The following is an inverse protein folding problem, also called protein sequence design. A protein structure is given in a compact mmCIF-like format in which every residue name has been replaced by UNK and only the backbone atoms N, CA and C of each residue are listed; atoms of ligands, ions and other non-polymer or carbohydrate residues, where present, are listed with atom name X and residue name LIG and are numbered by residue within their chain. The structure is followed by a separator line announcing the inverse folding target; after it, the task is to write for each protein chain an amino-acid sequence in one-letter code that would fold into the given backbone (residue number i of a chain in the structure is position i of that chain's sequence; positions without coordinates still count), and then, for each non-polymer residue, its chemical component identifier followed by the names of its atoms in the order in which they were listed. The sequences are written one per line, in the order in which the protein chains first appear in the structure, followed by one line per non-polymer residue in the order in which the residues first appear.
data_IF_199711037434
#
_entry.id   IF_199711037434
#
_cell.length_a   1.000
_cell.length_b   1.000
_cell.length_c   1.000
_cell.angle_alpha   90.00
_cell.angle_beta   90.00
_cell.angle_gamma   90.00
#
_symmetry.space_group_name_H-M   'P 1'
#
loop_
_entity.id
_entity.type
_entity.pdbx_description
1 polymer ?
#
# COMPACT_ATOMS: atom_id res chain seq x y z
N UNK A 1 -20.59 31.72 -7.66
CA UNK A 1 -20.75 29.60 -7.21
C UNK A 1 -20.65 29.27 -8.75
N UNK A 2 -21.03 29.85 -10.23
CA UNK A 2 -20.66 29.32 -11.40
C UNK A 2 -19.20 29.35 -12.00
N UNK A 3 -18.47 30.34 -11.47
CA UNK A 3 -17.02 30.03 -12.30
C UNK A 3 -16.11 29.25 -11.45
N UNK A 4 -16.41 28.98 -10.52
CA UNK A 4 -15.75 27.21 -9.40
C UNK A 4 -16.41 26.25 -10.02
N UNK A 5 -17.66 25.84 -10.42
CA UNK A 5 -18.67 24.81 -11.41
C UNK A 5 -17.71 25.31 -12.54
N UNK A 6 -17.89 25.72 -13.40
CA UNK A 6 -16.79 25.85 -14.38
C UNK A 6 -15.39 25.24 -14.81
N UNK A 7 -14.88 25.91 -13.86
CA UNK A 7 -13.34 25.67 -13.85
C UNK A 7 -13.80 23.76 -13.19
N UNK A 8 -13.94 23.42 -12.52
CA UNK A 8 -14.44 22.07 -11.82
C UNK A 8 -14.75 21.21 -12.96
N UNK A 9 -15.50 21.63 -13.37
CA UNK A 9 -15.91 20.98 -14.34
C UNK A 9 -15.01 20.96 -15.79
N UNK A 10 -13.79 22.02 -16.51
CA UNK A 10 -13.35 21.90 -16.96
C UNK A 10 -12.11 20.74 -16.75
N UNK A 11 -11.51 21.28 -15.52
CA UNK A 11 -10.32 20.10 -15.04
C UNK A 11 -10.78 18.73 -14.83
N UNK A 12 -11.96 18.27 -15.05
CA UNK A 12 -12.28 16.81 -15.31
C UNK A 12 -12.82 16.42 -16.30
N UNK A 13 -12.69 17.58 -17.09
CA UNK A 13 -12.89 17.45 -18.69
C UNK A 13 -11.80 16.38 -19.40
N UNK A 14 -10.63 17.32 -18.53
CA UNK A 14 -9.13 17.63 -19.25
C UNK A 14 -8.28 15.89 -18.53
N UNK A 15 -8.66 15.60 -17.72
CA UNK A 15 -8.42 14.02 -17.27
C UNK A 15 -8.20 12.68 -17.91
N UNK A 16 -7.13 12.65 -18.09
CA UNK A 16 -6.80 10.93 -18.58
C UNK A 16 -7.07 9.97 -18.58
N UNK A 17 -7.25 9.96 -17.25
CA UNK A 17 -8.14 8.83 -16.33
C UNK A 17 -9.07 9.46 -15.81
N UNK A 18 -10.10 8.99 -15.78
CA UNK A 18 -11.48 9.20 -15.52
C UNK A 18 -11.86 8.45 -14.01
N UNK A 19 -11.84 6.96 -14.82
CA UNK A 19 -12.69 5.64 -13.97
C UNK A 19 -11.23 4.55 -13.12
N UNK A 20 -11.55 4.58 -11.65
CA UNK A 20 -10.12 3.85 -11.43
C UNK A 20 -10.84 2.81 -10.66
N UNK A 21 -10.37 1.23 -10.61
CA UNK A 21 -10.36 0.29 -9.85
C UNK A 21 -9.95 0.48 -9.03
N UNK A 22 -10.20 0.02 -7.71
CA UNK A 22 -9.53 -0.71 -6.52
C UNK A 22 -9.59 -1.99 -5.75
N UNK A 23 -8.88 -2.82 -6.58
CA UNK A 23 -8.99 -4.38 -6.41
C UNK A 23 -8.89 -4.34 -4.39
N UNK A 24 -9.05 -4.44 -3.75
CA UNK A 24 -9.08 -4.81 -2.56
C UNK A 24 -9.48 -3.53 -1.57
N UNK A 25 -10.10 -3.32 -1.07
CA UNK A 25 -11.09 -2.66 -0.50
C UNK A 25 -10.99 -2.31 1.00
N UNK A 26 -9.90 -2.96 1.33
CA UNK A 26 -9.59 -3.16 2.53
C UNK A 26 -8.89 -2.19 3.82
N UNK A 27 -8.08 -2.17 4.85
CA UNK A 27 -7.33 -0.61 5.35
C UNK A 27 -7.14 0.00 4.92
N UNK A 28 -6.22 0.07 3.71
CA UNK A 28 -5.65 1.15 3.01
C UNK A 28 -6.32 1.38 1.55
N UNK A 29 -7.15 0.00 1.31
CA UNK A 29 -7.93 0.39 -0.61
C UNK A 29 -9.64 1.08 0.13
N UNK A 30 -10.30 1.04 1.25
CA UNK A 30 -11.23 1.83 1.09
C UNK A 30 -10.26 3.44 1.71
N UNK A 31 -9.83 3.80 2.46
CA UNK A 31 -9.28 5.24 2.42
C UNK A 31 -9.22 6.07 1.10
N UNK A 32 -7.97 4.99 0.73
CA UNK A 32 -7.42 5.41 -0.46
C UNK A 32 -9.25 5.76 -1.73
N UNK A 33 -9.92 4.67 -1.92
CA UNK A 33 -11.01 5.10 -2.21
C UNK A 33 -12.06 6.40 -2.49
N UNK A 34 -12.15 6.42 -0.81
CA UNK A 34 -12.97 7.63 -0.55
C UNK A 34 -12.50 9.07 -0.74
N UNK A 35 -10.85 9.26 -0.90
CA UNK A 35 -10.07 9.95 -0.92
C UNK A 35 -10.60 10.20 -2.58
N UNK A 36 -10.25 9.10 -3.66
CA UNK A 36 -10.17 9.11 -4.73
C UNK A 36 -11.59 10.12 -5.34
N UNK A 37 -12.57 9.12 -4.42
CA UNK A 37 -13.90 9.91 -5.08
C UNK A 37 -13.68 11.61 -4.51
N UNK A 38 -13.35 11.63 -3.33
CA UNK A 38 -13.35 13.29 -3.00
C UNK A 38 -12.33 14.17 -4.07
N UNK A 39 -11.36 13.30 -4.85
CA UNK A 39 -10.15 14.43 -5.89
C UNK A 39 -11.50 13.97 -7.24
N UNK A 40 -12.43 13.79 -7.64
CA UNK A 40 -14.04 13.47 -8.66
C UNK A 40 -13.09 12.20 -9.32
N UNK A 41 -12.62 11.42 -8.89
CA UNK A 41 -12.80 9.90 -9.79
C UNK A 41 -13.90 9.65 -9.82
N UNK A 42 -14.10 8.61 -10.34
CA UNK A 42 -15.65 7.56 -10.69
C UNK A 42 -14.75 6.06 -10.38
N UNK A 43 -15.36 5.78 -9.63
CA UNK A 43 -14.81 4.86 -8.29
C UNK A 43 -15.22 3.38 -8.60
N UNK A 44 -14.61 2.00 -8.59
CA UNK A 44 -14.92 1.19 -8.59
C UNK A 44 -14.14 -0.03 -7.67
N UNK A 45 -15.01 -0.37 -6.72
CA UNK A 45 -14.36 -0.80 -5.25
C UNK A 45 -15.23 -2.27 -5.59
N UNK A 46 -13.76 -3.27 -4.87
CA UNK A 46 -13.80 -4.74 -4.29
C UNK A 46 -13.92 -5.13 -3.49
N UNK A 47 -14.44 -5.77 -2.51
CA UNK A 47 -14.87 -6.44 -1.48
C UNK A 47 -14.94 -7.76 -1.88
N UNK A 48 -14.65 -9.08 -0.39
CA UNK A 48 -14.86 -10.20 -0.41
C UNK A 48 -16.10 -10.28 0.61
N UNK A 49 -16.73 -9.39 1.00
CA UNK A 49 -17.94 -9.45 2.14
C UNK A 49 -19.16 -8.49 1.36
N UNK A 50 -20.40 -9.08 1.29
CA UNK A 50 -21.38 -8.76 1.10
C UNK A 50 -21.75 -7.22 1.74
N UNK A 51 -21.49 -7.38 3.17
CA UNK A 51 -21.81 -6.18 4.23
C UNK A 51 -21.24 -5.06 3.83
N UNK A 52 -20.01 -4.98 3.44
CA UNK A 52 -18.76 -3.88 3.18
C UNK A 52 -19.50 -3.52 1.56
N UNK A 53 -20.05 -4.12 0.56
CA UNK A 53 -20.70 -3.54 -0.60
C UNK A 53 -21.66 -2.05 0.22
N UNK A 54 -22.58 -2.46 1.13
CA UNK A 54 -23.06 -1.00 1.67
C UNK A 54 -22.35 0.00 1.79
N UNK A 55 -21.37 -0.48 2.04
CA UNK A 55 -20.04 0.73 3.19
C UNK A 55 -19.06 1.08 1.68
N UNK A 56 -19.08 0.34 0.82
CA UNK A 56 -19.04 0.86 -0.74
C UNK A 56 -19.68 1.99 -1.26
N UNK A 57 -21.17 1.90 -1.45
CA UNK A 57 -21.65 2.75 -1.90
C UNK A 57 -22.01 4.17 -1.22
N UNK A 58 -22.35 3.84 0.24
CA UNK A 58 -22.12 4.83 1.52
C UNK A 58 -21.64 6.15 0.59
N UNK A 59 -20.50 5.52 0.40
CA UNK A 59 -19.00 6.39 0.19
C UNK A 59 -18.87 7.23 -2.18
N UNK A 60 -20.04 6.92 -2.51
CA UNK A 60 -20.16 7.03 -3.74
C UNK A 60 -18.90 5.68 -4.67
N UNK A 61 -18.83 4.85 -3.59
CA UNK A 61 -17.81 3.85 -4.49
C UNK A 61 -18.78 2.55 -5.47
N UNK A 62 -19.16 2.48 -6.70
CA UNK A 62 -19.20 1.19 -7.40
C UNK A 62 -18.68 0.14 -6.83
N UNK A 63 -19.71 -0.65 -6.08
CA UNK A 63 -19.21 -1.48 -5.13
C UNK A 63 -19.30 -3.11 -6.16
N UNK A 64 -18.35 -3.97 -5.91
CA UNK A 64 -18.22 -5.60 -6.50
C UNK A 64 -17.70 -6.40 -5.80
N UNK A 65 -18.42 -7.19 -5.58
CA UNK A 65 -18.02 -8.76 -4.98
C UNK A 65 -16.98 -9.46 -5.60
N UNK A 66 -16.03 -9.49 -5.15
CA UNK A 66 -14.73 -10.43 -5.93
C UNK A 66 -13.81 -11.03 -5.09
N UNK A 67 -14.18 -12.57 -5.73
CA UNK A 67 -13.52 -13.38 -4.77
C UNK A 67 -12.21 -13.90 -5.63
N UNK A 68 -11.06 -14.38 -5.15
CA UNK A 68 -10.07 -14.78 -5.70
C UNK A 68 -9.53 -16.27 -4.73
N UNK A 69 -9.93 -17.13 -5.51
CA UNK A 69 -9.99 -18.59 -4.84
C UNK A 69 -9.86 -19.87 -6.03
N UNK A 70 -8.05 -19.88 -6.20
CA UNK A 70 -7.40 -18.78 -7.05
C UNK A 70 -8.09 -18.07 -7.80
N UNK A 71 -9.04 -19.02 -8.71
CA UNK A 71 -10.04 -18.08 -9.86
C UNK A 71 -10.65 -16.49 -9.47
N UNK A 72 -10.53 -15.85 -10.35
CA UNK A 72 -10.87 -14.72 -10.24
C UNK A 72 -12.66 -14.62 -9.99
N UNK A 73 -13.41 -14.39 -9.20
CA UNK A 73 -15.24 -14.80 -9.08
C UNK A 73 -15.90 -13.98 -8.38
N UNK A 74 -16.89 -13.65 -9.34
CA UNK A 74 -17.56 -12.08 -8.79
C UNK A 74 -18.55 -12.07 -10.15
N UNK A 75 -19.72 -10.56 -9.32
CA UNK A 75 -20.78 -10.38 -10.14
C UNK A 75 -20.01 -9.34 -10.77
N UNK A 76 -20.76 -9.89 -12.55
CA UNK A 76 -19.66 -8.65 -13.40
C UNK A 76 -18.54 -8.52 -13.73
N UNK A 77 -17.43 -9.48 -13.48
CA UNK A 77 -15.88 -9.12 -13.37
C UNK A 77 -15.66 -8.26 -14.85
N UNK A 78 -16.42 -8.43 -15.81
CA UNK A 78 -15.89 -7.71 -16.84
C UNK A 78 -16.47 -5.94 -16.58
N UNK A 79 -17.36 -5.77 -16.24
CA UNK A 79 -18.02 -4.20 -15.81
C UNK A 79 -16.54 -3.94 -14.49
N UNK A 80 -15.73 -4.79 -13.67
CA UNK A 80 -15.33 -4.37 -12.61
C UNK A 80 -14.03 -3.65 -13.57
N UNK A 81 -13.52 -4.58 -14.10
CA UNK A 81 -12.03 -4.40 -15.39
C UNK A 81 -12.48 -3.31 -16.30
N UNK A 82 -13.45 -2.93 -16.53
CA UNK A 82 -13.82 -1.42 -17.34
C UNK A 82 -13.63 -0.24 -16.93
N UNK A 83 -12.54 -0.16 -16.74
CA UNK A 83 -11.55 1.19 -15.96
C UNK A 83 -10.40 1.88 -16.74
N UNK A 84 -9.91 2.60 -16.19
CA UNK A 84 -8.36 3.52 -16.94
C UNK A 84 -7.32 3.16 -16.26
N UNK A 85 -7.47 3.09 -14.74
CA UNK A 85 -6.64 2.46 -13.88
C UNK A 85 -7.25 1.07 -12.70
N UNK A 86 -6.10 0.79 -13.24
CA UNK A 86 -6.73 -0.19 -11.81
C UNK A 86 -5.51 -0.65 -10.88
N UNK A 87 -5.96 -0.43 -9.58
CA UNK A 87 -5.03 0.01 -8.43
C UNK A 87 -5.07 -2.04 -7.44
N UNK A 88 -4.34 -2.54 -7.55
CA UNK A 88 -3.95 -3.72 -6.96
C UNK A 88 -3.30 -3.86 -5.45
N UNK A 89 -4.16 -3.96 -4.73
CA UNK A 89 -4.09 -3.94 -3.27
C UNK A 89 -4.33 -5.33 -2.38
N UNK A 90 -3.94 -6.24 -2.96
CA UNK A 90 -4.18 -7.75 -2.21
C UNK A 90 -2.57 -8.65 -1.68
N UNK A 91 -2.34 -8.31 -0.26
CA UNK A 91 -1.44 -8.84 0.16
C UNK A 91 -1.44 -10.03 0.22
N UNK A 92 -0.32 -10.61 0.21
CA UNK A 92 -0.15 -11.97 0.13
C UNK A 92 -0.66 -12.88 1.88
N UNK A 93 -0.81 -13.78 1.95
CA UNK A 93 -0.93 -14.08 3.08
C UNK A 93 0.45 -14.76 3.74
N UNK A 94 0.71 -15.03 5.21
CA UNK A 94 1.69 -15.12 5.52
C UNK A 94 2.39 -16.86 6.30
N UNK A 95 1.47 -17.75 5.81
CA UNK A 95 1.82 -18.95 5.69
C UNK A 95 1.85 -20.04 4.45
N UNK A 96 2.95 -20.51 4.74
CA UNK A 96 3.91 -21.19 3.36
C UNK A 96 3.23 -21.88 2.31
N UNK A 97 1.88 -22.21 2.77
CA UNK A 97 1.03 -22.72 1.52
C UNK A 97 0.07 -21.84 0.94
N UNK A 98 0.02 -20.66 1.23
CA UNK A 98 -0.56 -19.76 0.98
C UNK A 98 0.63 -19.08 -0.33
N UNK A 99 1.50 -19.10 -0.79
CA UNK A 99 2.38 -18.60 -1.79
C UNK A 99 2.24 -18.89 -2.80
N UNK A 100 1.95 -20.01 -3.64
CA UNK A 100 1.38 -20.47 -4.69
C UNK A 100 0.12 -20.06 -5.07
N UNK A 101 -0.93 -20.15 -3.90
CA UNK A 101 -1.92 -19.51 -4.23
C UNK A 101 -2.45 -18.20 -4.57
N UNK A 102 -0.83 -17.32 -4.35
CA UNK A 102 -0.49 -15.89 -4.52
C UNK A 102 -0.97 -15.80 -5.55
N UNK A 103 0.29 -16.33 -6.05
CA UNK A 103 0.66 -16.32 -7.33
C UNK A 103 -0.33 -17.06 -8.65
N UNK A 104 -1.02 -17.72 -8.20
CA UNK A 104 -2.31 -18.18 -9.12
C UNK A 104 -3.25 -17.06 -8.99
N UNK A 105 -3.72 -16.25 -8.01
CA UNK A 105 -4.60 -15.47 -7.90
C UNK A 105 -3.66 -14.44 -8.69
N UNK A 106 -2.65 -13.60 -8.94
CA UNK A 106 -2.02 -12.48 -9.54
C UNK A 106 -2.01 -12.73 -10.67
N UNK A 107 -1.61 -14.26 -11.22
CA UNK A 107 -1.92 -14.77 -13.11
C UNK A 107 -3.29 -14.38 -12.97
N UNK A 108 -4.16 -14.67 -12.52
CA UNK A 108 -5.66 -14.68 -12.59
C UNK A 108 -6.26 -13.40 -13.02
N UNK A 109 -5.68 -12.78 -12.10
CA UNK A 109 -5.87 -10.96 -12.42
C UNK A 109 -5.10 -10.62 -13.49
N UNK A 110 -3.86 -11.15 -13.85
CA UNK A 110 -3.27 -10.60 -15.05
C UNK A 110 -3.98 -10.86 -16.57
N UNK A 111 -4.10 -12.27 -16.35
CA UNK A 111 -5.32 -12.47 -17.45
C UNK A 111 -6.52 -11.64 -17.28
N UNK A 112 -7.49 -11.67 -16.67
CA UNK A 112 -8.47 -10.46 -16.76
C UNK A 112 -7.98 -9.00 -17.55
N UNK A 113 -6.83 -8.64 -16.93
CA UNK A 113 -6.43 -7.71 -17.17
C UNK A 113 -6.06 -7.75 -19.07
N UNK A 114 -5.65 -8.48 -19.13
CA UNK A 114 -5.06 -8.55 -20.83
C UNK A 114 -6.83 -8.72 -21.81
N UNK A 115 -7.66 -9.36 -21.21
CA UNK A 115 -8.56 -8.97 -21.44
C UNK A 115 -9.60 -8.00 -21.68
N UNK A 116 -8.84 -7.01 -20.95
CA UNK A 116 -9.59 -5.44 -20.93
C UNK A 116 -8.92 -4.65 -21.54
N UNK A 117 -9.39 -3.07 -21.31
CA UNK A 117 -8.77 -2.16 -22.08
C UNK A 117 -7.99 -1.09 -20.74
N UNK A 118 -7.64 -2.26 -19.75
CA UNK A 118 -6.49 -1.42 -18.96
C UNK A 118 -5.07 -1.52 -19.45
N UNK A 119 -4.80 -0.44 -19.47
CA UNK A 119 -3.37 0.37 -19.00
C UNK A 119 -2.81 0.70 -18.89
N UNK A 120 -2.94 1.14 -17.57
CA UNK A 120 -2.46 1.30 -16.16
C UNK A 120 -2.59 0.81 -15.06
N UNK A 121 -1.19 0.54 -14.37
CA UNK A 121 -1.51 -0.68 -13.27
C UNK A 121 -1.10 0.36 -12.26
N UNK A 122 -1.36 0.14 -10.78
CA UNK A 122 -0.43 0.48 -9.68
C UNK A 122 -0.75 -0.69 -8.71
N UNK A 123 0.17 -1.60 -8.23
CA UNK A 123 0.69 -2.54 -8.18
C UNK A 123 1.43 -2.17 -6.38
N UNK A 124 0.40 -2.73 -5.27
CA UNK A 124 1.26 -2.41 -4.30
C UNK A 124 1.73 -3.66 -3.47
N UNK A 125 3.17 -3.36 -3.33
CA UNK A 125 4.10 -3.80 -2.63
C UNK A 125 4.50 -4.06 -1.74
N UNK A 126 5.58 -4.56 -1.36
CA UNK A 126 6.32 -4.24 0.16
C UNK A 126 8.13 -4.17 0.34
N UNK A 127 8.19 -3.65 0.94
CA UNK A 127 9.41 -3.71 1.41
C UNK A 127 10.39 -4.63 1.69
N UNK A 128 9.79 -5.60 1.72
CA UNK A 128 10.07 -7.01 2.48
C UNK A 128 10.81 -7.50 1.45
N UNK A 129 10.58 -7.03 -0.12
CA UNK A 129 11.76 -7.77 -1.06
C UNK A 129 13.09 -7.38 -0.91
N UNK A 130 13.00 -6.66 -0.41
CA UNK A 130 14.51 -6.11 0.17
C UNK A 130 15.46 -6.54 1.05
N UNK A 131 16.84 -7.37 0.71
CA UNK A 131 17.82 -7.84 1.97
C UNK A 131 17.46 -7.15 2.98
N UNK A 132 17.76 -7.94 4.40
CA UNK A 132 18.33 -7.40 5.76
C UNK A 132 19.72 -7.32 5.65
N UNK A 133 20.61 -7.04 5.34
CA UNK A 133 22.03 -7.00 5.33
C UNK A 133 23.11 -5.77 5.87
N UNK A 134 21.59 -5.15 6.76
CA UNK A 134 22.92 -3.84 7.17
C UNK A 134 22.98 -2.70 6.84
N UNK A 135 22.13 -2.56 5.31
CA UNK A 135 22.28 -1.32 4.89
C UNK A 135 21.04 -0.34 4.10
N UNK A 136 21.45 0.74 3.54
CA UNK A 136 20.55 1.69 2.97
C UNK A 136 20.25 1.03 1.84
N UNK A 137 18.73 0.67 1.44
CA UNK A 137 18.35 0.20 0.53
C UNK A 137 17.43 0.98 -0.52
N UNK A 138 17.59 1.35 -1.77
CA UNK A 138 16.85 1.85 -2.57
C UNK A 138 15.85 0.63 -3.87
N UNK A 139 14.81 1.73 -4.61
CA UNK A 139 14.04 0.83 -5.77
C UNK A 139 15.63 0.33 -6.41
N UNK A 140 16.61 0.82 -6.38
CA UNK A 140 17.89 -0.35 -7.65
C UNK A 140 18.70 -1.58 -6.63
N UNK A 141 18.84 -1.36 -5.72
CA UNK A 141 19.10 -2.25 -4.70
C UNK A 141 18.10 -3.71 -5.04
N UNK A 142 19.35 -4.55 -5.46
CA UNK A 142 19.29 -5.72 -5.78
C UNK A 142 18.18 -6.44 -5.06
N UNK A 143 17.35 -7.22 -5.17
CA UNK A 143 16.00 -8.09 -4.33
C UNK A 143 16.61 -9.38 -4.27
N UNK A 144 16.55 -9.61 -2.86
CA UNK A 144 17.11 -10.92 -1.93
C UNK A 144 15.77 -11.01 -1.09
N UNK A 145 14.82 -11.48 -1.39
CA UNK A 145 13.80 -11.86 -0.58
C UNK A 145 14.42 -13.26 -0.07
N UNK A 146 13.98 -13.14 1.31
CA UNK A 146 14.51 -14.25 2.19
C UNK A 146 12.94 -15.16 3.00
N UNK A 147 11.64 -14.35 2.79
CA UNK A 147 10.68 -15.03 3.39
C UNK A 147 9.73 -15.41 2.09
N UNK A 148 8.84 -16.47 1.38
CA UNK A 148 8.11 -17.31 1.01
C UNK A 148 7.32 -16.09 0.19
N UNK A 149 6.68 -15.46 1.34
CA UNK A 149 5.55 -14.30 1.41
C UNK A 149 6.17 -13.08 0.20
N UNK A 150 7.35 -12.85 0.94
CA UNK A 150 8.55 -11.83 -0.40
C UNK A 150 8.99 -12.31 -1.20
N UNK A 151 9.45 -13.28 -1.37
CA UNK A 151 9.09 -14.26 -2.73
C UNK A 151 8.22 -14.41 -3.29
N UNK A 152 7.20 -14.22 -3.23
CA UNK A 152 5.93 -14.13 -4.34
C UNK A 152 5.84 -12.98 -4.18
N UNK A 153 5.80 -11.91 -3.26
CA UNK A 153 5.35 -10.75 -3.55
C UNK A 153 6.19 -10.20 -4.97
N UNK A 154 7.65 -10.46 -4.86
CA UNK A 154 8.57 -10.12 -5.75
C UNK A 154 8.02 -10.60 -7.46
N UNK A 155 7.70 -12.07 -7.37
CA UNK A 155 7.55 -12.80 -8.29
C UNK A 155 5.59 -12.06 -9.17
N UNK A 156 4.77 -11.72 -8.21
CA UNK A 156 3.26 -10.75 -8.41
C UNK A 156 4.17 -9.08 -9.07
N UNK A 157 5.02 -9.00 -8.70
CA UNK A 157 5.59 -7.36 -9.52
C UNK A 157 5.89 -7.91 -11.21
N UNK A 158 7.31 -9.03 -11.22
CA UNK A 158 7.91 -9.17 -12.42
C UNK A 158 6.14 -10.24 -13.57
N UNK A 159 4.79 -10.31 -12.80
CA UNK A 159 3.53 -11.02 -12.98
C UNK A 159 3.14 -9.54 -14.09
N UNK A 160 3.05 -8.42 -13.34
CA UNK A 160 2.46 -7.51 -13.63
C UNK A 160 3.19 -6.23 -14.27
N UNK A 161 4.75 -6.35 -14.45
CA UNK A 161 5.75 -5.18 -14.93
C UNK A 161 5.76 -6.02 -16.57
N UNK A 162 5.26 -7.60 -17.03
CA UNK A 162 5.67 -8.22 -18.11
C UNK A 162 4.65 -7.88 -18.87
N UNK A 163 3.27 -7.27 -18.39
CA UNK A 163 2.12 -7.45 -19.28
C UNK A 163 2.41 -6.04 -20.62
N UNK A 164 1.79 -6.77 -21.71
CA UNK A 164 2.36 -5.73 -22.56
C UNK A 164 0.92 -4.74 -22.77
N UNK A 165 1.67 -3.90 -23.51
CA UNK A 165 0.99 -2.19 -23.63
C UNK A 165 0.41 -1.76 -21.77
N UNK A 166 1.15 -2.57 -21.13
CA UNK A 166 0.22 -1.70 -19.79
C UNK A 166 1.44 -1.21 -18.64
N UNK A 167 1.34 -0.32 -18.28
CA UNK A 167 2.09 0.50 -17.54
C UNK A 167 1.97 -0.30 -15.89
N UNK A 168 2.91 -0.48 -15.84
CA UNK A 168 2.91 -1.33 -14.13
C UNK A 168 3.78 0.16 -13.09
N UNK A 169 3.39 0.24 -12.58
CA UNK A 169 4.06 1.14 -11.14
C UNK A 169 3.84 0.18 -9.90
N UNK A 170 5.11 0.09 -9.71
CA UNK A 170 5.18 -0.63 -8.25
C UNK A 170 5.20 0.38 -7.03
N UNK A 171 4.59 0.22 -5.89
CA UNK A 171 4.67 0.66 -5.03
C UNK A 171 4.87 0.16 -3.80
N UNK A 172 6.44 0.17 -3.11
CA UNK A 172 6.96 -1.10 -2.35
C UNK A 172 6.42 -0.29 -1.09
N UNK A 173 5.67 -0.40 -0.18
CA UNK A 173 5.48 0.14 0.92
C UNK A 173 5.81 -0.23 2.33
N UNK A 174 6.69 -0.05 3.12
CA UNK A 174 7.04 -0.20 4.25
C UNK A 174 6.24 -0.44 5.39
N UNK A 175 6.65 -1.21 6.86
CA UNK A 175 5.25 -1.65 7.61
C UNK A 175 4.63 -0.25 8.07
N UNK A 176 2.68 -0.65 7.81
CA UNK A 176 1.67 0.29 7.51
C UNK A 176 1.37 0.61 8.91
N UNK A 177 0.91 1.63 9.49
CA UNK A 177 0.42 1.90 10.67
C UNK A 177 -0.24 3.63 10.28
N UNK A 178 -0.99 3.72 11.59
CA UNK A 178 -2.28 4.44 11.26
C UNK A 178 -3.48 4.03 12.38
N UNK A 179 -4.79 4.60 11.91
CA UNK A 179 -6.33 4.40 12.34
C UNK A 179 -6.62 2.79 12.56
N UNK A 180 -6.56 2.21 13.54
CA UNK A 180 -7.39 1.07 13.89
C UNK A 180 -5.58 0.03 13.58
N UNK A 181 -4.43 0.63 13.29
CA UNK A 181 -3.45 0.12 13.07
C UNK A 181 -2.22 0.15 14.10
N UNK A 182 -2.33 0.47 14.67
CA UNK A 182 -1.59 1.40 16.15
C UNK A 182 -0.39 0.34 16.29
N UNK A 183 0.88 0.73 16.32
CA UNK A 183 1.89 -0.03 16.70
C UNK A 183 2.36 -0.21 18.31
N UNK A 184 1.38 0.00 18.95
CA UNK A 184 1.21 0.24 19.99
C UNK A 184 1.27 -1.91 20.82
N UNK A 185 0.23 -1.93 20.06
CA UNK A 185 0.03 -3.80 20.37
C UNK A 185 0.80 -4.59 19.82
N UNK A 186 1.76 -4.18 19.25
CA UNK A 186 2.65 -5.24 18.25
C UNK A 186 3.28 -6.41 19.04
N UNK A 187 4.24 -5.38 19.89
CA UNK A 187 5.12 -6.04 20.74
C UNK A 187 4.53 -5.92 22.44
N UNK A 188 3.22 -5.26 22.76
CA UNK A 188 3.06 -5.05 23.96
C UNK A 188 3.36 -6.13 25.13
N UNK A 189 4.07 -6.73 25.96
CA UNK A 189 4.22 -7.41 27.20
C UNK A 189 5.14 -8.57 26.64
N UNK A 190 5.35 -8.26 25.54
CA UNK A 190 6.37 -9.66 25.38
C UNK A 190 7.64 -9.22 25.64
N UNK A 191 8.91 -10.12 26.02
CA UNK A 191 10.03 -10.19 26.07
C UNK A 191 10.75 -11.21 25.12
N UNK A 192 11.86 -10.81 25.07
CA UNK A 192 13.08 -11.08 24.22
C UNK A 192 13.41 -11.15 22.98
N UNK A 193 12.50 -10.16 22.70
CA UNK A 193 12.49 -10.18 21.28
C UNK A 193 13.62 -9.01 20.54
N UNK A 194 14.35 -10.07 19.50
CA UNK A 194 15.63 -9.72 18.77
C UNK A 194 15.74 -8.27 17.75
N UNK A 195 16.93 -7.90 18.09
CA UNK A 195 17.00 -6.64 17.34
C UNK A 195 16.30 -5.69 18.04
N UNK A 196 16.49 -5.24 19.17
CA UNK A 196 15.55 -4.01 19.73
C UNK A 196 16.83 -2.40 19.53
N UNK A 197 18.24 -2.61 18.54
CA UNK A 197 18.48 -1.46 18.17
C UNK A 197 18.56 -1.19 16.63
N UNK A 198 17.65 -2.46 16.15
CA UNK A 198 17.51 -2.34 14.75
C UNK A 198 16.33 -1.30 14.36
N UNK A 199 17.01 -0.24 13.24
CA UNK A 199 16.01 0.92 12.80
C UNK A 199 14.53 0.25 12.20
N UNK A 200 13.65 0.94 12.52
CA UNK A 200 11.95 0.80 12.24
C UNK A 200 11.79 1.41 10.61
N UNK A 201 11.34 0.51 9.75
CA UNK A 201 10.94 0.92 8.39
C UNK A 201 9.24 1.17 8.59
N UNK A 202 8.60 2.27 8.97
CA UNK A 202 7.14 2.25 8.47
C UNK A 202 6.60 3.29 8.34
N UNK A 203 5.55 3.34 7.51
CA UNK A 203 4.66 4.44 6.68
C UNK A 203 3.50 4.80 6.67
N UNK A 204 2.93 5.75 7.33
CA UNK A 204 1.56 6.20 8.42
C UNK A 204 0.62 5.99 6.45
N UNK A 205 -0.97 5.95 7.31
CA UNK A 205 -1.84 5.43 6.15
C UNK A 205 -2.39 6.90 5.09
N UNK A 206 -1.96 8.10 6.09
CA UNK A 206 -1.97 9.15 5.23
C UNK A 206 -0.85 9.38 3.78
N UNK A 207 0.51 9.02 4.25
CA UNK A 207 1.21 8.98 3.38
C UNK A 207 1.37 7.85 2.38
N UNK A 208 0.78 6.64 2.39
CA UNK A 208 0.53 5.62 1.30
C UNK A 208 -0.26 6.14 0.77
N UNK A 209 -1.74 6.82 0.91
CA UNK A 209 -2.82 7.40 0.08
C UNK A 209 -2.06 8.81 -0.50
N UNK A 210 -1.24 9.29 -0.03
CA UNK A 210 -0.27 10.66 -0.44
C UNK A 210 0.42 10.25 -1.65
N UNK A 211 1.33 9.42 -1.83
CA UNK A 211 1.93 8.80 -2.76
C UNK A 211 1.39 7.98 -3.77
N UNK A 212 0.22 7.80 -3.70
CA UNK A 212 -0.52 6.62 -4.94
C UNK A 212 -0.90 7.93 -5.54
N UNK A 213 -1.83 8.81 -4.90
CA UNK A 213 -1.98 10.48 -5.79
C UNK A 213 -1.69 10.96 -5.95
N UNK A 214 0.05 11.26 -5.72
CA UNK A 214 0.96 11.88 -6.46
C UNK A 214 1.45 11.14 -8.05
N UNK A 215 1.56 9.79 -7.75
CA UNK A 215 2.00 8.90 -9.09
C UNK A 215 0.67 9.30 -10.20
N UNK A 216 -0.61 9.22 -9.36
CA UNK A 216 -2.02 9.44 -10.29
C UNK A 216 -1.98 10.74 -10.69
N UNK A 217 -1.72 11.95 -10.07
CA UNK A 217 -1.62 13.43 -10.39
C UNK A 217 -0.59 13.66 -11.47
N UNK A 218 0.50 13.15 -11.58
CA UNK A 218 1.70 13.53 -12.01
C UNK A 218 1.84 12.76 -13.13
N UNK A 219 0.82 11.76 -13.48
CA UNK A 219 0.77 10.45 -14.40
C UNK A 219 1.66 9.84 -14.52
N UNK A 220 2.82 9.22 -13.14
CA UNK A 220 3.76 8.21 -13.57
C UNK A 220 3.27 6.88 -13.54
N UNK A 221 4.23 6.50 -14.57
CA UNK A 221 3.63 4.84 -14.84
C UNK A 221 4.69 4.31 -15.29
N UNK A 222 4.95 3.04 -14.92
CA UNK A 222 6.09 1.95 -15.82
C UNK A 222 7.14 2.23 -14.28
N UNK A 223 7.07 3.22 -12.87
CA UNK A 223 8.39 3.27 -12.11
C UNK A 223 7.89 2.24 -11.21
N UNK A 224 8.72 2.11 -10.57
CA UNK A 224 9.41 1.44 -8.98
C UNK A 224 9.16 2.46 -7.98
N UNK A 225 8.83 2.92 -6.59
CA UNK A 225 8.92 3.54 -5.24
C UNK A 225 8.78 3.31 -4.20
N UNK A 226 9.64 3.44 -3.57
CA UNK A 226 9.88 2.80 -2.08
C UNK A 226 8.85 3.85 -1.22
N UNK A 227 7.72 3.28 -0.37
CA UNK A 227 6.97 4.27 0.65
C UNK A 227 7.63 3.92 1.91
N UNK A 228 8.50 4.51 2.63
CA UNK A 228 8.99 4.90 4.28
C UNK A 228 8.95 6.06 4.97
N UNK A 229 8.52 6.33 5.85
CA UNK A 229 9.32 7.33 6.42
C UNK A 229 9.99 8.15 6.68
N UNK A 230 10.70 8.95 6.51
CA UNK A 230 12.31 9.47 6.42
C UNK A 230 13.10 9.13 7.61
N UNK A 231 12.24 9.13 8.67
CA UNK A 231 12.35 8.44 10.00
C UNK A 231 12.70 7.11 10.40
N UNK A 232 14.06 6.54 10.86
CA UNK A 232 14.01 5.12 11.26
C UNK A 232 14.65 5.27 13.15
N UNK A 233 13.33 5.70 13.62
CA UNK A 233 14.07 5.37 15.27
C UNK A 233 14.50 3.63 15.63
N UNK A 234 14.89 3.39 16.63
CA UNK A 234 15.07 1.79 16.93
C UNK A 234 13.94 1.48 17.17
N UNK A 235 13.78 0.03 16.92
CA UNK A 235 12.52 -0.71 17.16
C UNK A 235 12.43 -0.26 18.82
N UNK A 236 12.83 -0.75 19.82
CA UNK A 236 13.01 0.04 21.37
C UNK A 236 12.40 0.71 21.60
N UNK A 237 13.07 1.71 21.10
CA UNK A 237 12.89 3.17 21.49
C UNK A 237 10.98 3.74 20.77
N UNK A 238 10.86 3.20 19.51
CA UNK A 238 9.58 3.38 18.76
C UNK A 238 8.42 2.45 19.76
N UNK A 239 8.79 1.09 20.08
CA UNK A 239 7.57 0.07 20.46
C UNK A 239 6.90 0.32 21.50
N UNK A 240 8.20 0.95 22.28
CA UNK A 240 7.90 1.05 23.35
C UNK A 240 7.30 2.26 23.90
N UNK A 241 7.44 3.57 23.07
CA UNK A 241 6.52 4.90 23.56
C UNK A 241 5.37 4.60 22.98
N UNK A 242 5.03 4.01 21.25
CA UNK A 242 3.98 3.50 21.34
C UNK A 242 3.06 2.41 22.03
N UNK A 243 4.19 1.63 22.78
CA UNK A 243 2.95 0.43 23.87
C UNK A 243 2.71 1.96 25.14
N UNK A 244 3.19 2.82 25.50
CA UNK A 244 2.93 3.70 26.41
C UNK A 244 2.18 4.49 26.19
N UNK A 245 2.02 5.34 24.87
CA UNK A 245 0.78 6.14 24.11
C UNK A 245 -1.00 5.90 24.41
N UNK A 246 -0.91 3.96 24.14
CA UNK A 246 -1.84 3.11 24.75
C UNK A 246 -2.12 2.62 26.02
N UNK A 247 -1.28 2.64 26.78
CA UNK A 247 -1.67 2.48 28.10
C UNK A 247 -1.05 0.66 28.31
N UNK A 248 -0.39 0.33 27.22
CA UNK A 248 0.02 -1.08 27.65
C UNK A 248 1.72 -1.48 28.04
N UNK A 249 1.70 -2.78 28.04
CA UNK A 249 3.17 -3.38 28.92
C UNK A 249 3.81 -2.87 28.22
N UNK A 250 4.96 -1.86 28.15
CA UNK A 250 6.04 -2.18 27.26
C UNK A 250 7.13 -3.45 27.12
N UNK A 251 7.37 -3.78 26.10
CA UNK A 251 8.50 -4.83 25.43
C UNK A 251 9.72 -5.08 26.17
N UNK A 252 10.52 -5.79 26.01
CA UNK A 252 11.69 -6.36 26.66
C UNK A 252 12.46 -6.56 25.51
N UNK A 253 13.18 -5.85 24.97
CA UNK A 253 13.88 -5.90 23.45
C UNK A 253 15.50 -5.96 23.68
N UNK A 254 16.07 -7.17 23.27
CA UNK A 254 17.65 -7.52 23.47
C UNK A 254 18.19 -6.65 22.37
N UNK A 255 19.15 -6.00 23.24
CA UNK A 255 19.82 -4.92 23.02
C UNK A 255 21.02 -5.17 22.12
N UNK A 256 20.63 -5.58 20.54
CA UNK A 256 21.48 -6.13 19.47
C UNK A 256 20.77 -5.42 18.30
N UNK A 257 21.84 -5.81 16.97
CA UNK A 257 21.68 -4.87 15.78
C UNK A 257 22.06 -6.14 14.62
N UNK A 258 21.80 -7.47 14.75
CA UNK A 258 21.82 -7.89 13.77
C UNK A 258 21.32 -8.18 12.16
N UNK A 259 20.52 -8.16 12.43
CA UNK A 259 19.80 -8.40 10.58
C UNK A 259 18.90 -6.55 10.72
N UNK A 260 19.09 -5.96 9.86
CA UNK A 260 18.09 -4.42 9.34
C UNK A 260 18.44 -3.93 7.78
N UNK A 261 17.63 -2.98 7.60
CA UNK A 261 18.00 -2.27 6.55
C UNK A 261 17.51 -0.93 6.47
N UNK A 262 17.89 -0.14 6.17
CA UNK A 262 17.45 1.47 6.11
C UNK A 262 16.59 1.50 4.40
N UNK A 263 15.30 1.95 4.44
CA UNK A 263 14.34 1.76 3.50
C UNK A 263 14.48 3.29 2.72
N UNK A 264 15.43 3.72 2.03
CA UNK A 264 15.21 4.78 1.05
C UNK A 264 14.09 5.56 0.50
N UNK A 265 12.99 6.44 0.64
CA UNK A 265 12.18 7.14 -0.49
C UNK A 265 12.81 8.30 -0.84
N UNK A 266 13.94 8.63 -1.42
CA UNK A 266 14.44 9.63 -1.76
C UNK A 266 14.02 9.96 -3.13
N UNK A 267 13.47 8.89 -3.95
CA UNK A 267 13.36 9.05 -5.25
C UNK A 267 11.61 9.50 -5.68
N UNK A 268 11.15 9.32 -3.99
CA UNK A 268 9.47 10.47 -4.54
C UNK A 268 10.37 12.02 -3.30
N UNK A 269 11.01 11.77 -2.87
CA UNK A 269 11.36 13.31 -2.64
C UNK A 269 12.37 13.86 -3.75
N UNK A 270 12.89 14.02 -4.39
CA UNK A 270 13.80 14.31 -5.18
C UNK A 270 13.52 14.07 -6.62
N UNK A 271 12.60 13.22 -7.02
CA UNK A 271 12.33 13.32 -8.49
C UNK A 271 10.46 13.73 -8.79
N UNK A 272 9.37 13.64 -7.27
CA UNK A 272 8.40 13.98 -7.02
C UNK A 272 8.38 15.38 -6.21
N UNK A 273 9.21 15.55 -5.87
CA UNK A 273 9.03 16.93 -4.61
C UNK A 273 7.46 16.42 -3.63
N UNK A 274 7.75 14.78 -3.40
CA UNK A 274 6.73 14.62 -2.27
C UNK A 274 6.98 15.01 -1.29
N UNK A 275 6.12 16.10 -0.40
CA UNK A 275 6.61 16.38 1.14
C UNK A 275 5.34 14.98 2.01
N UNK A 276 6.19 14.26 2.87
CA UNK A 276 5.69 13.36 3.89
C UNK A 276 4.65 13.96 4.94
N UNK A 277 3.70 13.51 5.00
CA UNK A 277 2.69 13.85 6.24
C UNK A 277 3.40 13.72 7.43
N UNK A 278 3.89 12.51 7.82
CA UNK A 278 4.08 11.87 8.89
C UNK A 278 5.72 11.60 8.29
N UNK A 279 6.70 12.78 8.10
CA UNK A 279 7.93 12.58 8.20
C UNK A 279 8.83 12.09 9.73
N UNK A 280 8.30 12.16 10.98
CA UNK A 280 8.77 11.57 11.96
C UNK A 280 8.01 10.83 12.83
N UNK A 281 8.30 9.57 12.84
CA UNK A 281 7.77 8.47 12.93
C UNK A 281 7.28 8.37 15.05
N UNK A 282 8.51 9.23 15.72
CA UNK A 282 8.46 9.67 16.99
C UNK A 282 7.37 10.92 17.09
N UNK A 283 7.76 12.10 16.73
CA UNK A 283 6.78 13.08 17.14
C UNK A 283 5.40 12.96 16.42
N UNK A 284 5.05 12.10 15.54
CA UNK A 284 3.35 11.22 15.06
C UNK A 284 3.50 10.50 16.83
N UNK A 285 4.21 9.35 17.10
CA UNK A 285 3.42 9.04 18.42
C UNK A 285 3.20 10.14 19.54
N UNK A 286 3.93 11.13 19.85
CA UNK A 286 3.76 11.96 20.84
C UNK A 286 2.45 12.67 20.56
N UNK A 287 2.26 12.88 19.42
CA UNK A 287 0.89 14.11 19.07
C UNK A 287 -0.52 13.29 18.59
N UNK A 288 -0.04 11.65 18.74
CA UNK A 288 -1.59 11.07 18.82
C UNK A 288 -2.19 11.26 20.08
N UNK A 289 -3.47 11.06 19.89
CA UNK A 289 -4.08 11.48 21.62
C UNK A 289 -4.12 9.76 22.01
N UNK A 290 -4.01 9.64 23.55
CA UNK A 290 -4.61 8.79 24.01
C UNK A 290 -5.38 8.33 24.00
N UNK A 291 -6.14 6.97 23.42
CA UNK A 291 -7.60 6.65 23.58
C UNK A 291 -7.48 5.44 24.60
#
# INVERSE_FOLDING_TARGET
MPKLLITYICLMMNKKIKKIGVLGCGWLGLPLAIQLVAEGYYLKGSTTTLEKLITLSSHQIDPFLVHLNPALIGDDIKTFFNVDLLIINIPPKRNQSAANDYLDKMSNIASAIRESSINKIIFISSTSVYPEDKMLVSEDTAIDANSSSAISLYKAEEIFRNLENVKTTVIRMAGLIGPNRHPGRFFAGKENIPNGLAPVNLIHLDDCIGIILTVIKKEIWGETFNGAAPSHPTKAEFYNLAANQFNQTSAKFISEEKEFKIVSSEKLIEKFNYQFKIPNLMKWLLQTPQN
#
